data_IF_623353509590
#
_entry.id   IF_623353509590
#
_cell.length_a   1.000
_cell.length_b   1.000
_cell.length_c   1.000
_cell.angle_alpha   90.00
_cell.angle_beta   90.00
_cell.angle_gamma   90.00
#
_symmetry.space_group_name_H-M   'P 1'
#
loop_
_entity.id
_entity.type
_entity.pdbx_description
1 polymer ?
#
# COMPACT_ATOMS: atom_id res chain seq x y z
N UNK A 1 -16.34 9.19 -19.42
CA UNK A 1 -16.00 8.25 -18.41
C UNK A 1 -16.28 8.90 -17.54
N UNK A 2 -16.87 7.99 -16.53
CA UNK A 2 -16.88 7.90 -15.06
C UNK A 2 -15.54 7.90 -14.30
N UNK A 3 -15.11 9.14 -13.66
CA UNK A 3 -13.79 8.98 -13.52
C UNK A 3 -14.09 8.84 -11.68
N UNK A 4 -11.91 8.02 -11.58
CA UNK A 4 -12.53 7.89 -9.99
C UNK A 4 -11.49 8.99 -9.30
N UNK A 5 -11.76 8.46 -8.03
CA UNK A 5 -11.06 9.50 -6.72
C UNK A 5 -10.05 8.05 -5.83
N UNK A 6 -8.99 8.69 -5.62
CA UNK A 6 -8.50 7.86 -4.50
C UNK A 6 -8.31 8.08 -3.22
N UNK A 7 -8.56 7.65 -2.51
CA UNK A 7 -8.28 7.46 -0.87
C UNK A 7 -7.22 6.49 -0.58
N UNK A 8 -6.76 6.99 0.43
CA UNK A 8 -5.22 6.00 1.21
C UNK A 8 -5.30 6.60 2.45
N UNK A 9 -5.38 4.83 2.91
CA UNK A 9 -4.94 5.08 4.77
C UNK A 9 -3.93 4.81 4.55
N UNK A 10 -2.73 6.00 5.55
CA UNK A 10 -1.48 4.98 5.83
C UNK A 10 -1.32 6.25 7.79
N UNK A 11 -1.88 5.05 8.17
CA UNK A 11 -2.07 5.26 9.67
C UNK A 11 -1.91 3.82 10.53
N UNK A 12 -2.09 3.96 11.47
CA UNK A 12 -2.44 2.45 12.53
C UNK A 12 -0.46 2.06 12.54
N UNK A 13 -1.13 1.63 14.12
CA UNK A 13 0.65 0.31 13.90
C UNK A 13 0.61 -0.57 13.93
N UNK A 14 1.34 -1.27 13.26
CA UNK A 14 1.98 -2.54 13.35
C UNK A 14 2.48 -3.26 13.47
N UNK A 15 2.63 -3.68 14.74
CA UNK A 15 3.19 -3.89 16.07
C UNK A 15 4.41 -5.46 15.25
N UNK A 16 4.09 -6.32 14.30
CA UNK A 16 4.79 -6.84 13.23
C UNK A 16 5.78 -6.88 12.76
N UNK A 17 5.80 -5.33 12.68
CA UNK A 17 6.99 -4.76 11.63
C UNK A 17 7.98 -3.77 12.50
N UNK A 18 7.67 -3.82 14.45
CA UNK A 18 8.73 -3.59 15.08
C UNK A 18 9.72 -2.32 14.84
N UNK A 19 11.09 -2.44 14.85
CA UNK A 19 12.28 -1.34 14.55
C UNK A 19 12.03 -0.86 13.45
N UNK A 20 11.07 -1.44 12.18
CA UNK A 20 11.25 -0.76 10.70
C UNK A 20 10.26 0.38 10.85
N UNK A 21 9.31 0.73 11.65
CA UNK A 21 8.46 1.36 11.76
C UNK A 21 8.39 2.27 13.31
N UNK A 22 9.76 2.16 14.13
CA UNK A 22 9.69 3.37 15.23
C UNK A 22 9.73 4.68 14.76
N UNK A 23 10.31 5.07 13.68
CA UNK A 23 10.24 6.48 13.56
C UNK A 23 9.26 6.82 12.21
N UNK A 24 8.57 5.82 11.89
CA UNK A 24 7.64 6.46 10.43
C UNK A 24 6.51 5.39 10.35
N UNK A 25 5.96 5.29 9.50
CA UNK A 25 4.17 4.80 9.61
C UNK A 25 5.10 3.75 8.08
N UNK A 26 4.31 2.59 8.17
CA UNK A 26 4.26 1.39 7.67
C UNK A 26 4.41 1.45 5.99
N UNK A 27 3.70 2.53 5.54
CA UNK A 27 3.64 3.03 4.04
C UNK A 27 4.88 3.51 3.49
N UNK A 28 5.27 3.84 4.14
CA UNK A 28 6.55 4.79 4.27
C UNK A 28 7.95 3.87 4.15
N UNK A 29 7.68 2.76 4.51
CA UNK A 29 8.83 2.03 4.64
C UNK A 29 9.62 1.25 3.08
N UNK A 30 11.23 1.97 3.00
CA UNK A 30 11.26 1.35 1.32
C UNK A 30 11.33 0.00 1.32
N UNK A 31 10.88 -0.53 -0.03
CA UNK A 31 11.08 -1.14 -0.62
C UNK A 31 11.97 -1.94 -1.94
N UNK A 32 12.05 -2.76 -2.52
CA UNK A 32 12.50 -3.21 -3.79
C UNK A 32 13.83 -2.35 -4.04
N UNK A 33 14.56 -1.91 -3.40
CA UNK A 33 15.66 -0.91 -3.70
C UNK A 33 15.61 0.67 -3.61
N UNK A 34 14.34 1.27 -4.01
CA UNK A 34 14.58 2.52 -5.03
C UNK A 34 12.93 3.18 -4.09
N UNK A 35 12.20 2.78 -4.30
CA UNK A 35 10.63 2.58 -3.58
C UNK A 35 10.51 2.60 -2.31
N UNK A 36 9.11 3.06 -2.08
CA UNK A 36 8.64 3.35 -0.50
C UNK A 36 6.96 1.89 -0.98
N UNK A 37 6.44 1.57 -0.01
CA UNK A 37 5.53 0.74 0.04
C UNK A 37 4.48 1.48 -0.64
N UNK A 38 3.72 2.81 -0.30
CA UNK A 38 2.64 4.03 -0.97
C UNK A 38 2.95 3.91 -2.76
N UNK A 39 3.92 3.86 -3.19
CA UNK A 39 4.52 4.14 -4.49
C UNK A 39 3.61 3.05 -5.27
N UNK A 40 3.59 2.07 -4.76
CA UNK A 40 2.87 0.69 -5.66
C UNK A 40 1.71 1.23 -5.80
N UNK A 41 0.44 2.03 -4.85
CA UNK A 41 -0.87 1.78 -4.71
C UNK A 41 -1.12 3.45 -4.95
N UNK A 42 -0.18 3.90 -5.30
CA UNK A 42 -0.03 5.27 -5.95
C UNK A 42 -0.01 5.39 -7.41
N UNK A 43 1.20 4.37 -7.42
CA UNK A 43 1.08 4.73 -9.37
C UNK A 43 0.36 3.33 -9.78
N UNK A 44 -0.54 2.58 -9.14
CA UNK A 44 -2.04 1.56 -9.44
C UNK A 44 -3.01 2.83 -9.51
N UNK A 45 -2.93 3.83 -8.88
CA UNK A 45 -3.93 4.88 -9.10
C UNK A 45 -3.86 6.06 -10.16
N UNK A 46 -2.68 6.56 -10.63
CA UNK A 46 -2.13 7.06 -12.13
C UNK A 46 -1.91 6.05 -13.18
N UNK A 47 -1.37 5.53 -13.03
CA UNK A 47 -1.51 4.64 -14.61
C UNK A 47 -3.22 3.76 -14.80
N UNK A 48 -4.25 4.16 -13.69
CA UNK A 48 -5.63 3.87 -13.97
C UNK A 48 -6.78 5.51 -14.65
N UNK A 49 -5.63 6.79 -14.98
CA UNK A 49 -5.81 7.77 -14.51
C UNK A 49 -6.80 8.61 -13.92
N UNK A 50 -6.57 7.99 -12.51
CA UNK A 50 -6.96 8.61 -11.11
C UNK A 50 -5.79 10.11 -10.98
N UNK A 51 -6.11 11.08 -10.74
CA UNK A 51 -5.57 12.38 -10.91
C UNK A 51 -6.24 13.50 -9.64
N UNK A 52 -6.72 12.83 -8.57
CA UNK A 52 -7.18 13.03 -7.35
C UNK A 52 -6.67 12.50 -6.43
N UNK A 53 -6.04 12.43 -5.61
CA UNK A 53 -5.55 11.33 -4.10
C UNK A 53 -5.76 12.29 -3.29
N UNK A 54 -6.30 11.76 -1.46
CA UNK A 54 -6.36 11.85 -0.76
C UNK A 54 -5.61 10.78 0.28
N UNK A 55 -4.39 11.57 1.02
CA UNK A 55 -3.59 10.12 1.93
C UNK A 55 -3.83 10.86 3.00
N UNK A 56 -5.29 9.83 3.73
CA UNK A 56 -5.28 10.13 5.09
C UNK A 56 -4.07 9.32 6.12
N UNK A 57 -3.33 10.59 7.29
CA UNK A 57 -2.04 10.13 7.48
C UNK A 57 -2.10 10.65 9.22
N UNK A 58 -1.78 9.80 10.44
CA UNK A 58 -1.89 10.21 11.94
C UNK A 58 -0.35 9.39 12.23
N UNK A 59 0.09 9.83 13.44
CA UNK A 59 1.26 9.51 13.98
C UNK A 59 2.25 10.13 13.37
N UNK A 60 3.57 9.34 13.04
CA UNK A 60 4.92 9.46 12.58
C UNK A 60 5.25 9.73 11.22
N UNK A 61 4.22 10.50 10.49
CA UNK A 61 3.92 10.97 9.44
C UNK A 61 5.13 11.37 8.33
N UNK A 62 6.08 12.01 8.97
CA UNK A 62 7.25 12.73 8.80
C UNK A 62 7.98 12.58 7.59
N UNK A 63 8.55 11.30 7.60
CA UNK A 63 9.07 10.50 6.71
C UNK A 63 7.68 9.85 5.04
N UNK A 64 6.79 10.38 5.91
CA UNK A 64 5.79 10.24 4.35
C UNK A 64 5.34 11.72 3.67
N UNK A 65 5.48 12.56 4.28
CA UNK A 65 5.57 13.69 3.85
C UNK A 65 6.85 14.43 3.33
N UNK A 66 7.66 13.69 3.37
CA UNK A 66 8.96 13.77 2.72
C UNK A 66 9.03 13.49 1.53
N UNK A 67 8.51 12.18 1.22
CA UNK A 67 8.59 11.62 0.44
C UNK A 67 7.46 12.01 -0.15
N UNK A 68 6.99 11.89 -0.17
CA UNK A 68 4.97 12.24 -1.22
C UNK A 68 5.52 13.64 -1.63
N UNK A 69 5.61 14.89 -1.01
CA UNK A 69 6.27 16.33 -1.25
C UNK A 69 4.95 16.75 -1.68
N UNK A 70 4.67 17.46 -2.94
CA UNK A 70 3.70 17.75 -3.61
C UNK A 70 2.87 16.95 -4.41
N UNK A 71 3.89 15.25 -4.59
CA UNK A 71 3.16 14.20 -5.48
C UNK A 71 3.65 14.65 -6.69
N UNK A 72 4.38 15.68 -7.05
CA UNK A 72 5.34 15.80 -8.72
C UNK A 72 5.60 14.33 -9.42
N UNK A 73 6.31 12.82 -8.51
CA UNK A 73 6.78 12.27 -9.16
C UNK A 73 5.59 11.02 -10.05
N UNK A 74 4.91 11.35 -9.34
CA UNK A 74 3.41 11.17 -10.15
C UNK A 74 2.12 11.67 -10.67
N UNK A 75 2.86 12.65 -11.42
CA UNK A 75 2.40 13.59 -11.32
C UNK A 75 0.83 14.18 -10.91
N UNK A 76 0.90 14.10 -9.84
CA UNK A 76 -0.43 14.61 -8.79
C UNK A 76 0.11 16.48 -8.46
N UNK A 77 0.64 16.85 -8.88
CA UNK A 77 1.13 18.27 -8.58
C UNK A 77 0.25 18.84 -9.38
N UNK A 78 -1.05 19.41 -9.60
CA UNK A 78 -2.08 19.89 -9.85
C UNK A 78 -2.40 21.17 -9.23
N UNK A 79 -2.80 22.60 -10.37
CA UNK A 79 -3.44 23.31 -9.72
C UNK A 79 -5.24 22.92 -9.56
N UNK A 80 -5.45 22.13 -10.17
CA UNK A 80 -7.15 21.52 -9.98
C UNK A 80 -7.09 19.54 -9.84
N UNK A 81 -7.37 19.66 -8.52
CA UNK A 81 -6.97 18.20 -8.06
C UNK A 81 -5.81 18.40 -7.50
N UNK A 82 -5.30 16.81 -7.63
CA UNK A 82 -3.85 16.53 -7.27
C UNK A 82 -3.82 15.66 -6.21
N UNK A 83 -2.40 15.50 -5.75
CA UNK A 83 -2.00 14.95 -4.26
C UNK A 83 -2.89 15.72 -2.92
N UNK A 84 -3.38 15.52 -2.02
CA UNK A 84 -4.15 15.85 -0.93
C UNK A 84 -3.48 15.47 0.21
N UNK A 85 -2.47 15.81 0.91
CA UNK A 85 -2.25 15.23 2.08
C UNK A 85 -3.26 15.74 3.43
N UNK A 86 -3.44 14.58 4.30
CA UNK A 86 -4.51 14.92 5.04
C UNK A 86 -4.15 14.48 6.32
N UNK A 87 -3.49 15.51 7.47
CA UNK A 87 -3.27 14.62 8.21
C UNK A 87 -4.69 14.94 9.38
N UNK A 88 -5.10 13.71 9.85
CA UNK A 88 -6.25 14.30 10.33
C UNK A 88 -5.89 13.33 11.68
N UNK A 89 -6.69 14.18 12.78
CA UNK A 89 -6.71 13.80 14.09
C UNK A 89 -8.36 13.59 14.48
N UNK A 90 -7.95 12.41 15.12
CA UNK A 90 -9.30 11.79 16.01
C UNK A 90 -9.90 12.76 17.32
N UNK A 91 -10.46 13.95 17.25
CA UNK A 91 -11.12 14.86 18.04
C UNK A 91 -12.19 13.95 18.81
N UNK A 92 -12.36 13.74 19.74
CA UNK A 92 -13.36 13.09 20.18
C UNK A 92 -13.31 13.78 21.64
N UNK A 93 -15.01 15.19 21.08
CA UNK A 93 -15.11 16.07 22.49
C UNK A 93 -15.61 15.52 24.26
N UNK A 94 -16.31 14.10 23.75
CA UNK A 94 -16.78 13.36 25.04
C UNK A 94 -15.52 12.83 25.43
N UNK A 95 -14.28 12.76 25.12
CA UNK A 95 -13.21 12.13 25.69
C UNK A 95 -11.77 13.40 25.87
N UNK A 96 -11.93 14.31 25.44
CA UNK A 96 -11.00 15.17 25.65
C UNK A 96 -9.17 14.78 25.22
N UNK A 97 -9.04 13.56 24.34
CA UNK A 97 -7.92 13.06 23.97
C UNK A 97 -8.15 13.21 22.89
N UNK A 98 -6.69 13.75 22.06
CA UNK A 98 -6.56 13.54 20.42
C UNK A 98 -5.84 12.28 20.36
N UNK A 99 -6.23 11.58 19.87
CA UNK A 99 -5.44 9.68 19.64
C UNK A 99 -5.59 9.18 18.29
N UNK A 100 -5.34 7.82 18.13
CA UNK A 100 -5.02 7.30 16.66
C UNK A 100 -6.58 6.74 16.32
N UNK A 101 -7.01 6.83 15.34
CA UNK A 101 -8.26 6.48 14.91
C UNK A 101 -8.37 5.07 15.17
N UNK A 102 -9.90 4.89 15.85
CA UNK A 102 -10.76 3.75 16.51
C UNK A 102 -10.51 2.68 15.02
N UNK A 103 -10.60 3.14 13.68
CA UNK A 103 -11.26 2.49 12.39
C UNK A 103 -11.46 3.43 10.70
N UNK A 104 -11.37 2.85 9.99
CA UNK A 104 -11.32 3.66 8.68
C UNK A 104 -12.34 4.66 8.61
N UNK A 105 -14.05 4.31 9.32
CA UNK A 105 -14.84 5.41 9.24
C UNK A 105 -14.54 6.37 10.30
N UNK A 106 -13.99 6.34 11.47
CA UNK A 106 -13.69 7.99 12.37
C UNK A 106 -13.15 8.15 11.06
N UNK A 107 -11.79 7.72 10.42
CA UNK A 107 -10.74 8.62 9.69
C UNK A 107 -11.41 9.05 8.64
N UNK A 108 -12.38 8.57 7.70
CA UNK A 108 -12.98 8.94 7.09
C UNK A 108 -14.18 10.15 7.24
N UNK A 109 -14.72 9.75 8.64
CA UNK A 109 -15.57 11.26 9.20
C UNK A 109 -14.44 12.41 9.48
N UNK A 110 -13.06 12.37 9.93
CA UNK A 110 -12.55 13.27 10.56
C UNK A 110 -12.09 14.17 8.82
N UNK A 111 -12.34 14.12 7.77
CA UNK A 111 -12.29 14.18 6.39
C UNK A 111 -13.43 14.71 5.54
N UNK A 112 -14.60 14.56 6.53
CA UNK A 112 -15.71 15.01 5.89
C UNK A 112 -16.04 15.83 4.51
N UNK A 113 -15.40 16.74 5.45
CA UNK A 113 -15.56 18.07 4.22
C UNK A 113 -14.84 18.38 3.16
N UNK A 114 -13.49 17.42 3.01
CA UNK A 114 -13.02 16.85 1.98
C UNK A 114 -13.85 15.92 0.82
N UNK A 115 -14.06 14.89 1.62
CA UNK A 115 -15.27 13.92 0.83
C UNK A 115 -16.25 14.75 0.07
N UNK A 116 -17.12 15.46 0.57
CA UNK A 116 -18.02 16.30 0.12
C UNK A 116 -17.98 16.92 -1.19
N UNK A 117 -16.19 17.35 -1.63
CA UNK A 117 -16.30 17.90 -2.45
C UNK A 117 -15.20 17.45 -3.58
N UNK A 118 -15.62 15.52 -3.26
CA UNK A 118 -15.43 14.96 -4.52
C UNK A 118 -15.91 15.09 -5.60
N UNK A 119 -15.86 14.93 -6.86
CA UNK A 119 -16.26 15.41 -8.18
C UNK A 119 -16.66 13.98 -8.25
N UNK A 120 -15.51 13.43 -8.31
CA UNK A 120 -15.38 12.05 -9.72
C UNK A 120 -16.90 11.29 -9.29
N UNK A 121 -17.20 9.93 -10.04
CA UNK A 121 -18.17 9.34 -9.63
C UNK A 121 -18.14 8.04 -8.49
N UNK A 122 -16.76 7.58 -8.38
CA UNK A 122 -16.59 6.63 -8.25
C UNK A 122 -14.82 6.64 -6.71
N UNK A 123 -15.14 6.42 -5.91
CA UNK A 123 -14.29 6.17 -5.05
C UNK A 123 -13.47 5.05 -4.73
N UNK A 124 -12.02 5.00 -5.08
CA UNK A 124 -10.96 4.04 -4.74
C UNK A 124 -10.73 3.94 -3.44
N UNK A 125 -11.05 3.13 -2.27
CA UNK A 125 -10.10 3.12 -0.92
C UNK A 125 -9.28 2.28 -0.81
N UNK A 126 -8.13 2.39 -0.52
CA UNK A 126 -6.61 1.61 -0.35
C UNK A 126 -6.13 2.14 1.05
N UNK A 127 -5.14 0.45 1.75
CA UNK A 127 -4.71 1.15 2.57
C UNK A 127 -2.41 1.23 1.81
N UNK A 128 -2.00 1.40 2.51
CA UNK A 128 -0.62 2.16 2.11
C UNK A 128 0.20 0.95 2.46
N UNK A 129 0.24 -0.43 3.04
CA UNK A 129 0.38 -1.69 3.01
C UNK A 129 0.84 -2.57 2.36
N UNK A 130 0.44 -2.30 1.22
CA UNK A 130 0.61 -3.45 0.20
C UNK A 130 1.39 -2.69 -1.41
N UNK A 131 1.89 -3.88 -1.45
CA UNK A 131 2.82 -3.83 -2.80
C UNK A 131 2.02 -4.74 -3.57
N UNK A 132 0.99 -4.21 -5.12
CA UNK A 132 0.90 -4.75 -6.10
C UNK A 132 1.06 -4.03 -7.12
N UNK A 133 0.52 -4.27 -8.43
CA UNK A 133 0.63 -3.95 -9.79
C UNK A 133 -0.55 -3.84 -10.17
N UNK A 134 -1.59 -3.78 -9.99
CA UNK A 134 -2.74 -3.82 -9.78
C UNK A 134 -3.28 -2.95 -11.08
N UNK A 135 -4.30 -3.50 -12.39
CA UNK A 135 -4.65 -2.43 -12.30
C UNK A 135 -6.48 -2.37 -12.74
N UNK A 136 -6.32 -1.26 -11.79
CA UNK A 136 -7.87 -0.52 -10.86
C UNK A 136 -8.53 -0.24 -12.43
N UNK A 137 -8.36 0.01 -13.46
CA UNK A 137 -9.42 0.32 -14.52
C UNK A 137 -10.51 -1.14 -14.68
N UNK A 138 -9.56 -2.02 -14.86
CA UNK A 138 -10.38 -3.60 -14.75
C UNK A 138 -11.07 -4.00 -13.59
N UNK A 139 -10.79 -3.42 -12.40
CA UNK A 139 -11.53 -2.98 -11.12
C UNK A 139 -13.21 -2.29 -11.05
N UNK A 140 -13.00 -1.34 -12.08
CA UNK A 140 -14.05 -0.24 -12.67
C UNK A 140 -15.02 -1.03 -13.68
N UNK A 141 -14.22 -1.39 -14.41
CA UNK A 141 -14.99 -2.25 -15.62
C UNK A 141 -15.82 -3.26 -14.95
N UNK A 142 -15.18 -4.17 -13.92
CA UNK A 142 -15.76 -5.48 -13.58
C UNK A 142 -16.71 -5.13 -12.37
N UNK A 143 -16.70 -3.77 -12.01
CA UNK A 143 -17.55 -3.39 -11.05
C UNK A 143 -19.10 -2.38 -11.69
N UNK A 144 -18.70 -1.62 -12.97
CA UNK A 144 -19.84 -1.46 -13.57
C UNK A 144 -20.68 -2.38 -13.98
N UNK A 145 -19.97 -3.54 -14.48
CA UNK A 145 -20.84 -4.60 -15.37
C UNK A 145 -21.19 -5.27 -14.02
N UNK A 146 -20.98 -5.83 -13.27
CA UNK A 146 -21.43 -6.46 -12.24
C UNK A 146 -22.93 -5.67 -11.11
N UNK A 147 -23.46 -4.50 -11.76
CA UNK A 147 -23.48 -3.38 -10.55
C UNK A 147 -23.97 -3.54 -9.39
N UNK A 148 -22.63 -3.86 -8.77
CA UNK A 148 -22.49 -4.08 -7.47
C UNK A 148 -22.22 -3.04 -6.81
N UNK A 149 -22.86 -2.89 -5.32
CA UNK A 149 -22.90 -1.29 -4.57
C UNK A 149 -21.47 -1.31 -4.44
N UNK A 150 -20.39 -2.48 -3.56
CA UNK A 150 -18.90 -2.38 -3.50
C UNK A 150 -18.42 -3.26 -4.22
N UNK A 151 -17.00 -3.29 -5.03
CA UNK A 151 -16.03 -4.01 -5.27
C UNK A 151 -15.05 -4.34 -4.24
N UNK A 152 -14.58 -5.55 -3.68
CA UNK A 152 -13.78 -5.48 -2.80
C UNK A 152 -12.66 -6.43 -3.47
N UNK A 153 -11.07 -5.92 -3.72
CA UNK A 153 -10.56 -7.11 -4.13
C UNK A 153 -9.69 -7.57 -3.29
N UNK A 154 -9.56 -8.90 -4.02
CA UNK A 154 -8.83 -9.91 -3.42
C UNK A 154 -8.58 -10.57 -3.54
N UNK A 155 -7.53 -12.04 -3.30
CA UNK A 155 -6.70 -12.85 -3.81
C UNK A 155 -6.93 -14.40 -3.07
N UNK A 156 -6.50 -15.21 -4.09
CA UNK A 156 -6.47 -16.97 -3.03
C UNK A 156 -5.59 -17.05 -2.92
N UNK A 157 -4.32 -16.29 -3.04
CA UNK A 157 -3.24 -16.62 -2.43
C UNK A 157 -2.97 -16.51 -0.81
N UNK A 158 -2.70 -17.08 -0.09
CA UNK A 158 -2.29 -17.50 0.79
C UNK A 158 -1.72 -16.40 2.00
N UNK A 159 -2.39 -16.14 2.19
CA UNK A 159 -2.02 -14.89 3.67
C UNK A 159 -1.63 -15.04 4.72
N UNK A 160 -1.17 -13.79 6.14
CA UNK A 160 -0.87 -14.14 6.75
C UNK A 160 -2.33 -13.76 7.74
N UNK A 161 -2.07 -14.28 8.81
CA UNK A 161 -3.02 -14.36 9.83
C UNK A 161 -3.62 -12.92 10.46
N UNK A 162 -4.69 -12.86 10.68
CA UNK A 162 -4.82 -11.31 10.96
C UNK A 162 -6.02 -10.54 10.22
N UNK A 163 -6.09 -11.10 8.91
CA UNK A 163 -6.64 -10.06 7.32
C UNK A 163 -8.19 -10.30 7.53
N UNK A 164 -8.90 -9.91 6.27
CA UNK A 164 -9.85 -10.16 6.46
C UNK A 164 -10.56 -11.22 5.43
N UNK A 165 -11.22 -12.28 5.27
CA UNK A 165 -11.53 -13.05 4.26
C UNK A 165 -12.84 -13.27 3.58
N UNK A 166 -12.83 -13.80 2.64
CA UNK A 166 -14.29 -13.33 1.40
C UNK A 166 -14.98 -14.51 1.19
N UNK A 167 -16.02 -14.91 1.40
CA UNK A 167 -16.87 -16.23 0.73
C UNK A 167 -17.67 -15.76 -0.32
N UNK A 168 -17.19 -16.01 -1.54
CA UNK A 168 -17.42 -16.07 -2.88
C UNK A 168 -18.51 -16.65 -3.17
N UNK A 169 -19.44 -16.58 -3.88
CA UNK A 169 -20.78 -17.37 -5.12
C UNK A 169 -20.49 -17.34 -6.25
N UNK A 170 -20.54 -18.53 -7.12
CA UNK A 170 -20.26 -18.48 -8.23
C UNK A 170 -21.19 -17.43 -8.67
N UNK A 171 -21.02 -16.52 -8.90
CA UNK A 171 -21.32 -14.82 -9.21
C UNK A 171 -19.82 -13.94 -9.16
N UNK A 172 -19.23 -14.11 -8.23
CA UNK A 172 -18.90 -13.48 -7.52
C UNK A 172 -19.09 -12.56 -6.20
N UNK A 173 -20.32 -12.59 -5.79
CA UNK A 173 -20.99 -12.18 -4.70
C UNK A 173 -20.01 -12.59 -3.43
N UNK A 174 -19.83 -11.66 -3.02
CA UNK A 174 -19.22 -12.14 -1.18
C UNK A 174 -20.64 -12.27 -0.56
N UNK A 175 -20.68 -13.56 -0.02
CA UNK A 175 -21.75 -14.24 0.39
C UNK A 175 -21.51 -14.23 2.20
N UNK A 176 -20.23 -13.87 3.04
CA UNK A 176 -19.68 -14.26 4.08
C UNK A 176 -18.10 -13.45 4.04
N UNK A 177 -18.29 -13.06 5.43
CA UNK A 177 -16.82 -12.10 5.44
C UNK A 177 -16.40 -12.86 7.00
N UNK A 178 -15.50 -12.93 7.17
CA UNK A 178 -14.20 -13.52 8.23
C UNK A 178 -13.28 -12.91 8.73
N UNK A 179 -13.26 -12.53 10.05
CA UNK A 179 -11.99 -11.63 9.80
C UNK A 179 -10.99 -12.63 10.97
N UNK A 180 -9.61 -12.42 10.62
CA UNK A 180 -8.57 -13.45 11.76
C UNK A 180 -8.50 -15.00 11.72
N UNK A 181 -9.48 -15.47 11.02
CA UNK A 181 -9.58 -16.94 11.02
C UNK A 181 -9.64 -17.30 9.08
N UNK A 182 -8.51 -17.69 8.86
CA UNK A 182 -8.74 -18.06 7.72
C UNK A 182 -9.56 -19.28 7.38
N UNK A 183 -10.25 -19.33 6.48
CA UNK A 183 -11.24 -20.00 6.17
C UNK A 183 -10.82 -21.08 4.52
N UNK A 184 -10.89 -22.57 4.70
CA UNK A 184 -10.21 -23.20 3.77
C UNK A 184 -10.36 -22.33 2.16
N UNK A 185 -11.77 -21.95 1.90
CA UNK A 185 -12.36 -22.12 0.96
C UNK A 185 -12.14 -20.08 0.50
N UNK A 186 -11.38 -19.16 1.21
CA UNK A 186 -11.58 -18.10 1.14
C UNK A 186 -10.56 -17.31 0.98
N UNK A 187 -11.26 -16.19 0.44
CA UNK A 187 -10.16 -14.94 -1.12
C UNK A 187 -9.98 -14.07 0.37
N UNK A 188 -8.59 -13.76 0.43
CA UNK A 188 -7.54 -13.03 1.45
C UNK A 188 -8.35 -11.35 0.67
N UNK A 189 -8.94 -10.49 1.44
CA UNK A 189 -9.16 -8.94 1.09
C UNK A 189 -7.79 -8.58 0.83
N UNK A 190 -7.30 -7.78 -0.08
CA UNK A 190 -6.33 -7.09 -0.27
C UNK A 190 -6.40 -5.65 0.22
N UNK A 191 -7.41 -5.11 1.14
CA UNK A 191 -8.62 -3.63 1.33
C UNK A 191 -8.17 -2.62 0.08
N UNK A 192 -8.61 -3.11 -0.52
CA UNK A 192 -8.66 -2.01 -2.05
C UNK A 192 -10.23 -2.72 -2.20
N UNK A 193 -10.87 -1.19 -1.95
CA UNK A 193 -12.37 -1.10 -2.23
C UNK A 193 -13.06 -0.29 -3.45
N UNK A 194 -13.88 -0.11 -3.76
CA UNK A 194 -14.72 0.66 -5.07
C UNK A 194 -15.94 0.38 -4.93
N UNK A 195 -16.45 2.06 -5.15
CA UNK A 195 -17.64 2.00 -4.50
C UNK A 195 -17.90 3.60 -5.03
N UNK A 196 -19.48 4.17 -5.07
CA UNK A 196 -19.66 5.51 -5.79
C UNK A 196 -19.52 6.28 -4.50
N UNK A 197 -19.08 7.55 -4.98
CA UNK A 197 -19.06 8.27 -4.07
C UNK A 197 -20.01 8.59 -3.17
N UNK A 198 -21.62 8.91 -3.47
CA UNK A 198 -22.64 8.78 -2.71
C UNK A 198 -22.90 8.45 -1.65
N UNK A 199 -22.87 6.73 -2.05
CA UNK A 199 -22.92 5.55 -1.10
C UNK A 199 -21.66 5.63 0.10
N UNK A 200 -20.47 5.81 -0.61
CA UNK A 200 -19.48 6.29 0.78
C UNK A 200 -19.91 7.30 1.29
N UNK A 201 -20.29 8.67 0.75
CA UNK A 201 -20.84 9.85 1.90
C UNK A 201 -22.18 9.21 3.01
N UNK A 202 -23.18 8.47 2.40
CA UNK A 202 -24.37 7.94 3.04
C UNK A 202 -23.22 7.13 4.36
N UNK A 203 -22.46 6.12 3.78
CA UNK A 203 -21.88 5.03 4.91
C UNK A 203 -21.26 5.79 6.01
N UNK A 204 -20.46 6.75 5.60
CA UNK A 204 -19.69 7.81 6.79
C UNK A 204 -20.49 8.72 7.15
N UNK A 205 -21.60 8.85 6.78
CA UNK A 205 -22.72 10.25 7.97
C UNK A 205 -23.17 9.28 8.80
N UNK A 206 -23.91 7.61 8.56
CA UNK A 206 -23.97 6.81 9.19
C UNK A 206 -23.66 6.70 10.42
N UNK A 207 -22.22 6.26 10.06
CA UNK A 207 -21.54 5.99 10.90
C UNK A 207 -20.76 6.36 12.01
N UNK A 208 -20.93 7.56 11.64
CA UNK A 208 -20.65 9.22 12.52
C UNK A 208 -21.85 9.25 12.99
N UNK A 209 -23.26 9.08 12.86
CA UNK A 209 -24.46 9.63 13.66
C UNK A 209 -24.38 8.57 14.46
N UNK A 210 -23.94 6.72 14.53
CA UNK A 210 -24.28 5.84 15.41
C UNK A 210 -22.92 5.50 15.97
N UNK A 211 -22.09 6.60 16.41
CA UNK A 211 -20.52 6.41 16.87
C UNK A 211 -19.94 4.83 15.78
N UNK A 212 -20.05 4.73 15.17
CA UNK A 212 -20.02 3.51 14.49
C UNK A 212 -18.26 3.79 13.77
N UNK A 213 -17.23 2.83 14.15
CA UNK A 213 -16.02 3.36 13.87
C UNK A 213 -15.39 2.17 12.89
N UNK A 214 -15.74 1.16 12.91
CA UNK A 214 -14.90 0.17 12.00
C UNK A 214 -15.63 -0.19 10.51
N UNK A 215 -14.86 -0.08 9.41
CA UNK A 215 -15.32 -0.17 8.22
C UNK A 215 -15.49 -2.04 8.06
N UNK A 216 -14.39 -2.69 8.73
CA UNK A 216 -14.34 -4.51 9.01
C UNK A 216 -15.82 -4.54 9.31
N UNK A 217 -16.56 -4.37 10.74
CA UNK A 217 -17.62 -4.72 11.03
C UNK A 217 -18.86 -4.25 10.73
N UNK A 218 -18.78 -2.69 10.78
CA UNK A 218 -19.83 -1.81 10.64
C UNK A 218 -20.08 -1.72 8.99
N UNK A 219 -19.52 -2.06 7.98
CA UNK A 219 -19.80 -1.82 6.59
C UNK A 219 -19.37 -3.21 5.97
N UNK A 220 -18.89 -3.92 5.94
CA UNK A 220 -18.48 -5.35 5.43
C UNK A 220 -19.26 -6.20 5.92
N UNK A 221 -19.68 -6.08 7.40
CA UNK A 221 -20.27 -6.99 7.80
C UNK A 221 -21.81 -7.12 8.18
N UNK A 222 -21.87 -5.64 8.77
CA UNK A 222 -23.42 -5.08 9.05
C UNK A 222 -24.12 -4.86 7.79
N UNK A 223 -23.12 -4.19 6.71
CA UNK A 223 -24.42 -3.52 5.58
C UNK A 223 -23.91 -4.44 4.43
N UNK A 224 -23.09 -5.31 4.71
CA UNK A 224 -22.98 -6.82 3.64
C UNK A 224 -24.40 -7.80 3.51
N UNK A 225 -25.28 -7.79 4.57
CA UNK A 225 -26.71 -8.01 4.29
C UNK A 225 -27.11 -7.35 3.59
N UNK A 226 -27.55 -6.30 3.28
CA UNK A 226 -28.68 -4.84 2.57
C UNK A 226 -27.54 -4.68 1.39
N UNK A 227 -26.56 -4.78 0.96
CA UNK A 227 -25.95 -4.14 -0.32
C UNK A 227 -25.60 -5.52 -0.92
N UNK A 228 -25.06 -5.25 -1.75
CA UNK A 228 -24.64 -6.10 -3.01
C UNK A 228 -22.92 -5.74 -3.08
N UNK A 229 -22.03 -6.61 -2.53
CA UNK A 229 -20.68 -6.17 -2.75
C UNK A 229 -19.93 -7.52 -2.96
N UNK A 230 -19.39 -7.02 -4.39
CA UNK A 230 -18.27 -8.48 -5.07
C UNK A 230 -16.92 -8.18 -4.87
N UNK A 231 -16.52 -9.95 -5.36
CA UNK A 231 -14.99 -10.10 -5.04
C UNK A 231 -14.42 -9.69 -6.45
N UNK A 232 -13.42 -8.58 -6.37
CA UNK A 232 -12.47 -9.26 -7.69
C UNK A 232 -11.41 -9.77 -7.39
N UNK A 233 -11.27 -10.94 -7.81
CA UNK A 233 -10.47 -12.00 -8.04
C UNK A 233 -8.89 -11.60 -9.03
N UNK A 234 -7.76 -10.81 -8.05
CA UNK A 234 -6.66 -10.30 -8.11
C UNK A 234 -5.67 -12.09 -7.91
N UNK A 235 -4.99 -12.15 -9.51
CA UNK A 235 -4.14 -13.39 -9.39
C UNK A 235 -2.70 -13.53 -9.22
N UNK A 236 -2.70 -11.85 -10.10
CA UNK A 236 -1.08 -11.25 -9.63
C UNK A 236 -0.26 -11.40 -8.35
N UNK A 237 0.69 -10.75 -8.50
CA UNK A 237 1.91 -10.44 -7.25
C UNK A 237 1.14 -9.38 -6.36
N UNK A 238 0.93 -10.09 -5.00
CA UNK A 238 0.17 -9.32 -4.40
C UNK A 238 1.11 -9.21 -2.71
N UNK A 239 1.58 -8.79 -2.45
CA UNK A 239 2.23 -8.84 -0.92
C UNK A 239 1.88 -7.36 0.36
N UNK A 240 1.23 -7.91 1.44
CA UNK A 240 0.41 -6.69 2.09
C UNK A 240 2.02 -7.24 3.53
N UNK A 241 2.34 -5.62 3.61
CA UNK A 241 3.88 -5.87 4.67
C UNK A 241 3.30 -5.22 5.43
N UNK A 242 3.17 -6.04 6.60
CA UNK A 242 2.58 -6.43 8.59
C UNK A 242 3.76 -6.94 9.52
N UNK A 243 4.44 -7.88 9.00
CA UNK A 243 5.63 -8.17 9.62
C UNK A 243 7.04 -8.43 9.20
N UNK A 244 7.77 -7.84 10.38
CA UNK A 244 9.42 -8.09 9.67
C UNK A 244 9.50 -9.40 9.03
N UNK A 245 9.14 -10.36 9.65
CA UNK A 245 9.32 -11.42 8.32
C UNK A 245 8.47 -11.53 7.13
N UNK A 246 7.48 -11.14 6.68
CA UNK A 246 6.83 -10.75 5.82
C UNK A 246 7.53 -9.96 4.52
N UNK A 247 7.76 -8.63 5.37
CA UNK A 247 8.92 -7.90 4.57
C UNK A 247 9.91 -8.13 4.03
N UNK A 248 10.63 -9.17 4.97
CA UNK A 248 11.99 -9.83 4.66
C UNK A 248 12.04 -10.99 3.35
N UNK A 249 10.44 -11.70 3.45
CA UNK A 249 10.42 -13.39 1.97
C UNK A 249 9.84 -11.90 1.25
N UNK A 250 8.57 -11.14 1.31
CA UNK A 250 8.09 -10.87 -0.23
C UNK A 250 9.71 -9.72 -0.71
N UNK A 251 10.47 -8.76 -0.14
CA UNK A 251 11.02 -8.33 -0.39
C UNK A 251 12.16 -9.43 -1.52
N UNK A 252 12.83 -10.43 -0.45
CA UNK A 252 13.88 -11.62 -1.68
C UNK A 252 13.03 -12.43 -2.35
N UNK A 253 11.78 -11.74 -2.62
CA UNK A 253 10.88 -12.26 -3.95
C UNK A 253 10.98 -11.67 -5.15
N UNK A 254 11.51 -10.58 -4.93
CA UNK A 254 12.09 -9.69 -5.89
C UNK A 254 13.16 -10.20 -6.99
N UNK A 255 13.96 -10.67 -5.97
CA UNK A 255 15.29 -11.66 -6.75
C UNK A 255 14.87 -12.75 -7.78
N UNK A 256 13.34 -13.19 -8.08
CA UNK A 256 12.66 -14.18 -9.12
C UNK A 256 12.60 -13.06 -10.29
N UNK A 257 12.76 -13.67 -11.51
CA UNK A 257 12.67 -13.29 -12.43
C UNK A 257 11.14 -12.40 -13.02
N UNK A 258 10.59 -13.31 -12.77
CA UNK A 258 8.91 -13.13 -12.96
C UNK A 258 8.62 -12.61 -12.33
N UNK A 259 8.47 -12.33 -10.91
CA UNK A 259 7.87 -11.30 -9.56
C UNK A 259 8.25 -9.77 -10.77
N UNK A 260 9.33 -9.63 -10.72
CA UNK A 260 9.87 -8.26 -11.28
C UNK A 260 9.50 -7.85 -12.28
N UNK A 261 9.11 -8.82 -13.53
CA UNK A 261 8.55 -8.35 -15.17
C UNK A 261 7.08 -8.13 -14.77
N UNK A 262 6.38 -8.89 -13.63
CA UNK A 262 5.43 -8.45 -12.94
C UNK A 262 5.03 -7.00 -12.66
N UNK A 263 5.56 -7.04 -11.69
CA UNK A 263 5.40 -6.03 -10.46
C UNK A 263 6.43 -4.33 -11.35
N UNK A 264 7.12 -4.78 -12.68
CA UNK A 264 7.40 -3.29 -12.99
C UNK A 264 7.44 -3.98 -14.41
N UNK A 265 6.03 -4.31 -15.04
CA UNK A 265 6.02 -3.95 -16.31
C UNK A 265 5.84 -2.69 -16.81
N UNK A 266 6.33 -2.08 -18.14
CA UNK A 266 6.25 -1.28 -19.03
C UNK A 266 5.13 -0.50 -19.48
N UNK A 267 4.10 -1.46 -19.01
CA UNK A 267 2.86 -0.63 -19.53
C UNK A 267 2.69 -0.35 -18.27
N UNK A 268 2.59 -0.68 -16.98
CA UNK A 268 1.91 0.07 -15.70
C UNK A 268 3.39 0.16 -15.17
N UNK A 269 3.93 1.55 -14.97
CA UNK A 269 5.28 1.74 -14.31
C UNK A 269 4.64 1.91 -12.84
N UNK A 270 5.60 1.51 -12.05
CA UNK A 270 6.01 1.85 -10.79
C UNK A 270 6.55 3.35 -10.77
N UNK A 271 6.44 4.44 -10.41
CA UNK A 271 6.52 5.48 -10.32
C UNK A 271 7.32 5.97 -8.61
N UNK A 272 8.41 6.61 -8.58
CA UNK A 272 8.50 6.94 -7.51
C UNK A 272 9.62 7.77 -7.16
N UNK A 273 9.55 9.04 -5.95
CA UNK A 273 10.69 10.22 -5.78
C UNK A 273 12.33 10.03 -6.38
N UNK A 274 12.19 10.72 -7.27
CA UNK A 274 13.76 11.07 -8.01
C UNK A 274 14.74 11.28 -7.18
N UNK A 275 15.84 10.58 -7.17
CA UNK A 275 17.04 10.88 -6.57
C UNK A 275 18.02 10.74 -7.28
N UNK A 276 18.70 11.89 -7.09
CA UNK A 276 19.91 12.27 -8.12
C UNK A 276 21.34 11.89 -7.28
N UNK A 277 21.76 10.35 -8.09
CA UNK A 277 22.51 9.57 -6.84
C UNK A 277 23.75 9.27 -8.49
N UNK A 278 24.68 9.42 -8.06
CA UNK A 278 25.76 8.43 -9.31
C UNK A 278 25.45 7.13 -9.54
N UNK A 279 25.91 6.35 -10.51
CA UNK A 279 25.98 5.14 -10.76
C UNK A 279 26.68 4.46 -9.92
N UNK A 280 25.72 2.79 -9.52
CA UNK A 280 26.81 2.08 -8.53
C UNK A 280 27.68 1.97 -9.35
N UNK A 281 28.75 1.66 -8.39
CA UNK A 281 30.22 0.83 -8.98
C UNK A 281 30.62 -0.08 -8.57
N UNK A 282 30.85 -1.10 -8.92
CA UNK A 282 31.24 -2.39 -8.50
C UNK A 282 33.23 -2.99 -9.05
N UNK A 283 33.66 -3.23 -7.99
CA UNK A 283 35.08 -3.05 -7.53
C UNK A 283 35.46 -4.53 -8.76
N UNK A 284 36.75 -4.14 -9.43
CA UNK A 284 37.37 -5.64 -10.42
C UNK A 284 37.15 -6.84 -9.25
N UNK A 285 37.40 -6.45 -7.86
CA UNK A 285 37.42 -7.55 -6.78
C UNK A 285 36.46 -8.30 -6.50
N UNK A 286 35.27 -7.15 -6.90
CA UNK A 286 33.66 -7.68 -6.09
C UNK A 286 33.10 -8.33 -6.69
N UNK A 287 32.28 -9.45 -6.12
CA UNK A 287 31.72 -10.23 -6.58
C UNK A 287 30.04 -9.96 -6.50
N UNK A 288 28.95 -9.84 -7.72
CA UNK A 288 28.03 -9.53 -7.05
C UNK A 288 26.90 -10.88 -7.30
N UNK A 289 26.11 -11.32 -7.01
CA UNK A 289 24.82 -12.64 -7.73
C UNK A 289 23.86 -12.45 -7.07
N UNK A 290 23.06 -12.63 -7.80
CA UNK A 290 21.63 -12.85 -8.27
C UNK A 290 21.21 -11.38 -7.33
N UNK A 291 21.24 -10.71 -7.00
CA UNK A 291 21.28 -9.22 -6.26
C UNK A 291 20.48 -8.06 -6.95
N UNK A 292 19.68 -7.23 -6.15
CA UNK A 292 18.81 -6.19 -6.84
C UNK A 292 20.50 -4.99 -5.90
N UNK A 293 20.46 -3.96 -6.92
CA UNK A 293 21.67 -2.61 -6.21
C UNK A 293 21.17 -1.67 -6.55
N UNK A 294 20.33 -0.67 -5.98
CA UNK A 294 20.20 0.59 -6.07
C UNK A 294 21.40 1.58 -6.38
N UNK A 295 21.21 2.93 -6.72
CA UNK A 295 22.42 3.80 -7.13
C UNK A 295 22.96 4.06 -6.09
N UNK A 296 23.96 4.71 -6.43
CA UNK A 296 25.05 5.48 -5.69
C UNK A 296 25.82 4.36 -4.56
N UNK A 297 26.06 3.03 -4.79
CA UNK A 297 26.47 2.26 -4.31
C UNK A 297 28.19 2.07 -4.74
N UNK A 298 28.70 1.52 -3.62
CA UNK A 298 30.47 1.14 -3.86
C UNK A 298 30.84 -0.33 -3.40
N UNK A 299 30.75 -1.22 -4.38
CA UNK A 299 30.81 -2.72 -4.07
C UNK A 299 32.67 -3.27 -4.43
N UNK A 300 33.34 -4.15 -3.17
CA UNK A 300 34.19 -4.12 -3.35
C UNK A 300 34.71 -5.21 -2.46
N UNK A 301 33.36 -5.90 -1.54
CA UNK A 301 33.32 -7.56 -1.52
C UNK A 301 32.86 -8.21 -2.44
N UNK A 302 32.03 -9.26 -1.47
CA UNK A 302 31.03 -10.13 -2.37
C UNK A 302 29.63 -10.28 -1.47
N UNK A 303 28.68 -10.18 -2.51
CA UNK A 303 27.31 -9.83 -2.41
C UNK A 303 26.54 -11.20 -2.69
N UNK A 304 25.60 -11.81 -2.32
CA UNK A 304 24.88 -12.61 -2.66
C UNK A 304 23.06 -12.51 -2.50
N UNK A 305 22.25 -12.91 -3.18
CA UNK A 305 21.09 -12.84 -2.50
C UNK A 305 20.53 -11.53 -1.79
N UNK A 306 21.06 -10.31 -2.25
CA UNK A 306 21.03 -9.13 -1.69
C UNK A 306 19.76 -8.26 -2.07
N UNK A 307 19.70 -7.23 -1.15
CA UNK A 307 18.73 -6.10 -1.65
C UNK A 307 19.80 -4.80 -1.24
N UNK A 308 20.03 -3.96 -1.90
CA UNK A 308 20.97 -2.74 -1.53
C UNK A 308 20.50 -1.86 -1.97
N UNK A 309 19.86 -0.96 -0.75
CA UNK A 309 19.00 0.15 -1.02
C UNK A 309 20.18 1.46 -1.44
N UNK A 310 20.19 2.59 -1.76
CA UNK A 310 20.75 3.60 -2.19
C UNK A 310 21.82 3.81 -1.63
N UNK A 311 23.48 4.46 -1.47
CA UNK A 311 24.67 4.50 -1.08
C UNK A 311 25.01 3.47 -0.14
N UNK A 312 24.70 2.50 -0.32
CA UNK A 312 25.39 1.53 0.30
C UNK A 312 26.93 0.96 0.07
N UNK A 313 28.07 1.16 0.86
CA UNK A 313 28.99 0.68 0.48
C UNK A 313 29.15 -0.78 1.36
N UNK A 314 30.08 -1.77 0.58
CA UNK A 314 30.95 -3.13 0.47
C UNK A 314 31.98 -3.27 0.42
N UNK A 315 32.89 -2.96 1.49
CA UNK A 315 34.05 -2.98 1.56
C UNK A 315 35.00 -4.18 1.10
N UNK A 316 36.39 -4.08 1.01
CA UNK A 316 37.03 -5.12 0.39
C UNK A 316 37.15 -6.19 1.80
N UNK A 317 37.08 -7.66 0.95
CA UNK A 317 37.18 -8.57 2.25
C UNK A 317 36.05 -8.65 2.59
N UNK A 318 34.39 -7.63 2.73
CA UNK A 318 33.28 -8.12 3.82
C UNK A 318 32.25 -9.09 2.44
N UNK A 319 32.34 -10.12 3.01
CA UNK A 319 30.62 -10.79 2.67
C UNK A 319 29.87 -10.94 3.47
N UNK A 320 28.47 -10.51 2.33
CA UNK A 320 27.17 -10.36 2.75
C UNK A 320 26.20 -11.19 1.44
N UNK A 321 25.55 -11.97 2.22
CA UNK A 321 24.37 -12.86 1.75
C UNK A 321 23.20 -12.49 2.49
N UNK A 322 22.37 -13.16 1.51
CA UNK A 322 20.65 -13.17 2.07
C UNK A 322 19.94 -12.02 2.94
N UNK A 323 20.59 -11.08 2.50
CA UNK A 323 20.55 -9.61 3.34
C UNK A 323 19.61 -8.50 2.53
N UNK A 324 19.25 -7.80 3.40
CA UNK A 324 18.63 -6.20 3.03
C UNK A 324 19.29 -5.30 3.65
N UNK A 325 19.87 -4.22 2.73
CA UNK A 325 20.64 -3.10 3.27
C UNK A 325 20.45 -2.08 2.99
N UNK A 326 19.70 -1.51 3.86
CA UNK A 326 19.21 0.32 4.06
C UNK A 326 20.29 1.36 3.25
N UNK A 327 19.40 2.26 2.90
CA UNK A 327 20.36 3.60 2.53
C UNK A 327 21.65 3.67 3.18
N UNK A 328 23.08 4.00 2.87
CA UNK A 328 23.79 4.60 3.31
C UNK A 328 24.47 3.37 4.16
N UNK A 329 23.92 2.33 4.34
CA UNK A 329 24.43 1.32 4.96
C UNK A 329 25.96 1.35 4.95
N UNK A 330 27.20 0.88 6.09
CA UNK A 330 28.37 0.39 5.51
C UNK A 330 28.62 -0.65 6.09
N UNK A 331 29.19 -1.88 4.95
CA UNK A 331 29.71 -3.12 5.87
C UNK A 331 30.88 -3.27 5.51
N UNK A 332 31.40 -3.39 6.90
CA UNK A 332 33.32 -2.92 6.89
C UNK A 332 33.65 -4.20 6.15
N UNK A 333 34.92 -3.87 5.83
CA UNK A 333 36.36 -4.97 5.72
C UNK A 333 36.41 -6.19 6.54
N UNK A 334 36.38 -7.04 6.05
CA UNK A 334 36.01 -8.52 6.97
C UNK A 334 34.70 -8.51 7.71
N UNK A 335 33.66 -8.00 8.02
CA UNK A 335 32.52 -8.49 7.99
C UNK A 335 32.04 -9.19 7.38
N UNK A 336 30.85 -10.14 7.79
CA UNK A 336 30.23 -11.24 7.32
C UNK A 336 28.93 -11.39 7.97
#
# INVERSE_FOLDING_TARGET
MKGMHGIIFSYGEKPGLGQLTANRIHGSLPFGGDYRVVDFILSNMVNAGITDVGVIMHGKCQSMLDHLGTGKSWDLSRKTGGLKLLPAFAYSESRGVVGAFRGKMEALGCVIEYLRHIRQDYVVLSDSDLVTNLPLTRVLEAHIASGADMTCVCTSHPGESGDTYFKLDNTGRIVDTAYDIRTPEGYQSLNIFLLGRDLLLELVEDCMAHDRYSFRHNVLQDKGKELRFNGYVWDGFAARINSVQGYYQRSMELLRPEIRAELFCPQRPVYAKENDAASTYIDPSGECVNSLISDGCDIQGSIRNCILFRGVRVEKGAHVENSILFKNTVVRSGAS
#
